data_IF_190949588406
#
_entry.id   IF_190949588406
#
_cell.length_a   1.000
_cell.length_b   1.000
_cell.length_c   1.000
_cell.angle_alpha   90.00
_cell.angle_beta   90.00
_cell.angle_gamma   90.00
#
_symmetry.space_group_name_H-M   'P 1'
#
loop_
_entity.id
_entity.type
_entity.pdbx_description
1 polymer ?
#
# COMPACT_ATOMS: atom_id res chain seq x y z
N UNK A 1 51.20 13.92 55.18
CA UNK A 1 49.48 12.78 55.63
C UNK A 1 48.73 13.21 54.58
N UNK A 2 49.13 12.68 53.33
CA UNK A 2 48.26 12.57 52.12
C UNK A 2 47.17 11.59 51.51
N UNK A 3 46.26 11.63 51.04
CA UNK A 3 45.57 10.64 50.01
C UNK A 3 44.00 10.32 50.85
N UNK A 4 43.29 11.69 51.68
CA UNK A 4 41.72 11.74 51.65
C UNK A 4 41.36 12.11 50.39
N UNK A 5 41.52 12.91 49.66
CA UNK A 5 41.22 14.17 49.09
C UNK A 5 40.85 12.91 47.58
N UNK A 6 42.08 12.12 47.18
CA UNK A 6 42.09 11.27 46.15
C UNK A 6 40.81 10.52 46.23
N UNK A 7 40.50 10.08 47.44
CA UNK A 7 39.18 8.91 47.38
C UNK A 7 37.84 9.22 47.40
N UNK A 8 37.76 10.93 47.20
CA UNK A 8 36.49 11.02 47.23
C UNK A 8 36.19 11.64 45.54
N UNK A 9 37.56 11.80 44.84
CA UNK A 9 37.23 11.79 43.67
C UNK A 9 37.03 10.74 42.88
N UNK A 10 37.69 9.64 43.41
CA UNK A 10 37.48 8.09 42.70
C UNK A 10 35.58 7.92 43.31
N UNK A 11 35.51 7.68 43.80
CA UNK A 11 33.92 7.77 44.09
C UNK A 11 32.93 8.53 43.46
N UNK A 12 33.22 9.47 42.86
CA UNK A 12 32.43 10.38 42.24
C UNK A 12 32.60 9.66 40.49
N UNK A 13 33.86 9.74 40.19
CA UNK A 13 34.39 8.81 39.22
C UNK A 13 33.74 7.55 38.79
N UNK A 14 33.41 6.39 39.57
CA UNK A 14 32.62 5.26 39.38
C UNK A 14 31.55 5.44 39.24
N UNK A 15 30.72 6.66 39.94
CA UNK A 15 29.23 6.79 39.25
C UNK A 15 28.79 7.26 38.09
N UNK A 16 29.43 8.55 37.60
CA UNK A 16 30.00 9.05 36.47
C UNK A 16 29.94 7.98 35.09
N UNK A 17 31.06 6.67 35.27
CA UNK A 17 31.39 6.32 34.48
C UNK A 17 29.99 5.04 33.98
N UNK A 18 29.72 4.76 34.99
CA UNK A 18 28.33 3.82 34.98
C UNK A 18 27.01 4.48 34.43
N UNK A 19 27.05 5.78 35.10
CA UNK A 19 26.10 6.62 34.25
C UNK A 19 26.44 6.90 32.36
N UNK A 20 27.45 6.82 31.93
CA UNK A 20 27.98 7.34 30.83
C UNK A 20 27.83 6.32 29.56
N UNK A 21 28.21 4.75 30.24
CA UNK A 21 27.89 3.38 29.73
C UNK A 21 26.24 3.35 29.51
N UNK A 22 25.31 3.46 30.30
CA UNK A 22 23.99 3.90 29.88
C UNK A 22 23.50 4.89 29.08
N UNK A 23 23.96 5.83 28.98
CA UNK A 23 24.06 6.89 28.75
C UNK A 23 23.99 6.60 27.04
N UNK A 24 25.56 6.34 26.90
CA UNK A 24 26.09 6.19 25.62
C UNK A 24 25.51 4.29 24.72
N UNK A 25 24.83 3.76 25.90
CA UNK A 25 24.09 2.65 25.39
C UNK A 25 22.49 3.06 24.36
N UNK A 26 21.69 3.91 25.33
CA UNK A 26 20.78 4.46 24.78
C UNK A 26 21.42 5.25 23.43
N UNK A 27 22.10 5.91 22.99
CA UNK A 27 22.41 6.61 21.86
C UNK A 27 22.58 5.78 20.81
N UNK A 28 23.57 4.65 21.38
CA UNK A 28 23.29 3.33 20.15
C UNK A 28 22.37 2.84 19.79
N UNK A 29 21.26 2.55 20.95
CA UNK A 29 20.08 2.17 20.43
C UNK A 29 19.42 2.62 19.75
N UNK A 30 19.09 4.21 19.84
CA UNK A 30 18.71 5.61 19.12
C UNK A 30 18.93 5.47 17.80
N UNK A 31 20.45 5.59 17.64
CA UNK A 31 21.13 5.45 16.81
C UNK A 31 20.85 4.12 15.55
N UNK A 32 20.61 2.93 16.13
CA UNK A 32 20.95 1.69 15.45
C UNK A 32 19.19 1.59 14.42
N UNK A 33 18.38 1.89 15.61
CA UNK A 33 16.69 2.60 15.04
C UNK A 33 16.98 3.25 14.03
N UNK A 34 17.48 4.06 13.89
CA UNK A 34 17.37 5.24 12.40
C UNK A 34 18.08 4.62 11.35
N UNK A 35 19.21 3.75 11.28
CA UNK A 35 19.83 3.13 10.27
C UNK A 35 19.03 2.28 9.76
N UNK A 36 17.80 1.40 10.76
CA UNK A 36 16.85 0.31 10.33
C UNK A 36 15.88 0.93 9.40
N UNK A 37 15.31 2.14 9.92
CA UNK A 37 14.51 2.80 9.04
C UNK A 37 14.76 2.94 7.83
N UNK A 38 16.01 3.84 7.91
CA UNK A 38 16.50 4.75 6.38
C UNK A 38 16.94 2.87 5.65
N UNK A 39 17.26 1.96 6.16
CA UNK A 39 17.48 0.74 5.29
C UNK A 39 16.01 0.20 4.76
N UNK A 40 14.91 -0.29 5.09
CA UNK A 40 14.38 -0.65 4.93
C UNK A 40 13.23 0.78 3.30
N UNK A 41 13.25 1.91 3.90
CA UNK A 41 13.15 2.76 2.90
C UNK A 41 13.67 2.47 1.84
N UNK A 42 15.00 2.10 1.88
CA UNK A 42 15.52 1.81 0.40
C UNK A 42 15.11 0.44 -0.11
N UNK A 43 14.94 -0.34 0.42
CA UNK A 43 14.19 -1.61 -0.10
C UNK A 43 13.29 -1.53 -0.79
N UNK A 44 12.31 -0.56 -0.04
CA UNK A 44 10.78 -0.23 -0.69
C UNK A 44 11.43 0.48 -2.14
N UNK A 45 11.70 1.58 -2.39
CA UNK A 45 12.49 2.01 -3.29
C UNK A 45 13.16 1.07 -4.32
N UNK A 46 14.17 -0.23 -3.81
CA UNK A 46 14.44 -0.72 -4.83
C UNK A 46 13.53 -2.47 -5.20
N UNK A 47 12.02 -2.17 -4.93
CA UNK A 47 11.43 -2.72 -5.71
C UNK A 47 10.91 -2.46 -7.20
N UNK A 48 11.39 -3.11 -8.17
CA UNK A 48 11.13 -2.37 -9.31
C UNK A 48 9.61 -2.51 -9.64
N UNK A 49 8.78 -1.58 -10.24
CA UNK A 49 7.35 -1.45 -10.63
C UNK A 49 7.15 -2.79 -11.11
N UNK A 50 5.79 -3.54 -10.69
CA UNK A 50 5.05 -5.07 -11.21
C UNK A 50 5.87 -4.79 -12.89
N UNK A 51 6.21 -5.49 -13.41
CA UNK A 51 6.61 -6.10 -14.33
C UNK A 51 5.58 -6.67 -15.07
N UNK A 52 4.46 -6.00 -15.48
CA UNK A 52 3.39 -6.38 -16.28
C UNK A 52 4.01 -7.27 -17.88
N UNK A 53 3.87 -8.58 -18.50
CA UNK A 53 4.44 -9.03 -19.35
C UNK A 53 4.12 -8.33 -20.61
N UNK A 54 5.01 -7.65 -20.86
CA UNK A 54 4.88 -6.78 -21.79
C UNK A 54 4.77 -7.67 -23.66
N UNK A 55 3.85 -8.33 -23.49
CA UNK A 55 3.64 -9.13 -25.41
C UNK A 55 4.64 -8.44 -26.16
N UNK A 56 5.27 -8.37 -26.44
CA UNK A 56 6.28 -7.73 -27.72
C UNK A 56 5.24 -8.90 -28.94
N UNK A 57 4.90 -7.95 -29.52
CA UNK A 57 3.72 -8.40 -30.77
C UNK A 57 4.60 -8.45 -31.97
N UNK A 58 6.22 -8.90 -31.59
CA UNK A 58 7.41 -9.43 -32.28
C UNK A 58 7.36 -10.51 -32.04
N UNK A 59 6.82 -11.82 -32.74
CA UNK A 59 7.35 -13.04 -33.15
C UNK A 59 6.35 -13.64 -33.62
N UNK A 60 5.80 -13.27 -34.74
CA UNK A 60 5.04 -14.43 -35.53
C UNK A 60 4.02 -15.34 -35.81
N UNK A 61 3.63 -15.14 -34.44
CA UNK A 61 2.00 -15.76 -34.50
C UNK A 61 0.98 -14.97 -33.76
N UNK A 62 0.96 -13.93 -34.43
CA UNK A 62 -0.38 -13.68 -34.23
C UNK A 62 -1.86 -14.90 -33.75
N UNK A 63 -1.74 -15.44 -32.71
CA UNK A 63 -2.99 -15.73 -32.56
C UNK A 63 -3.97 -14.75 -32.01
N UNK A 64 -5.08 -14.99 -33.32
CA UNK A 64 -6.09 -13.39 -33.07
C UNK A 64 -6.75 -13.65 -31.59
N UNK A 65 -6.66 -12.54 -30.95
CA UNK A 65 -7.46 -12.22 -29.71
C UNK A 65 -9.16 -13.78 -30.04
N UNK A 66 -8.95 -14.39 -29.18
CA UNK A 66 -10.06 -15.75 -29.46
C UNK A 66 -11.39 -14.91 -28.94
N UNK A 67 -12.49 -14.59 -29.66
CA UNK A 67 -13.35 -14.02 -29.09
C UNK A 67 -14.39 -15.10 -27.34
N UNK A 68 -13.77 -15.47 -26.77
CA UNK A 68 -14.39 -16.09 -25.66
C UNK A 68 -15.77 -15.93 -25.52
N UNK A 69 -16.40 -15.16 -25.62
CA UNK A 69 -18.16 -14.77 -25.58
C UNK A 69 -18.48 -15.54 -27.17
N UNK A 70 -17.60 -15.36 -28.23
CA UNK A 70 -18.30 -15.86 -29.32
C UNK A 70 -17.99 -17.53 -29.25
N UNK A 71 -16.86 -17.64 -28.50
CA UNK A 71 -16.69 -20.07 -28.74
C UNK A 71 -17.79 -20.37 -27.14
N UNK A 72 -18.61 -19.47 -26.45
CA UNK A 72 -19.23 -19.79 -25.61
C UNK A 72 -20.90 -19.76 -26.34
N UNK A 73 -20.56 -19.79 -27.51
CA UNK A 73 -22.26 -19.59 -28.59
C UNK A 73 -23.64 -18.36 -27.72
N UNK A 74 -22.56 -17.35 -27.05
CA UNK A 74 -23.66 -16.39 -26.41
C UNK A 74 -23.82 -15.05 -27.07
N UNK A 75 -24.51 -15.58 -28.13
CA UNK A 75 -24.61 -13.96 -29.07
C UNK A 75 -25.90 -13.17 -28.04
N UNK A 76 -25.55 -11.79 -27.56
CA UNK A 76 -26.91 -11.54 -27.09
C UNK A 76 -28.02 -10.95 -28.09
N UNK A 77 -28.98 -11.75 -28.05
CA UNK A 77 -30.05 -11.11 -29.13
C UNK A 77 -29.99 -9.87 -29.16
N UNK A 78 -29.99 -8.99 -30.04
CA UNK A 78 -30.54 -7.46 -30.23
C UNK A 78 -32.47 -7.59 -29.75
N UNK A 79 -32.83 -8.62 -29.86
CA UNK A 79 -34.26 -8.85 -30.05
C UNK A 79 -34.88 -8.70 -27.88
N UNK A 80 -34.52 -8.01 -27.44
CA UNK A 80 -34.85 -7.38 -25.66
C UNK A 80 -35.02 -6.32 -25.65
N UNK A 81 -35.99 -5.71 -27.38
CA UNK A 81 -37.04 -4.61 -27.09
C UNK A 81 -38.36 -5.17 -27.15
N UNK A 82 -38.53 -4.99 -25.48
CA UNK A 82 -39.75 -5.04 -24.81
C UNK A 82 -39.84 -6.50 -24.07
N UNK A 83 -39.35 -7.04 -23.63
CA UNK A 83 -39.37 -8.10 -22.24
C UNK A 83 -40.07 -7.32 -21.01
N UNK A 84 -41.81 -7.22 -20.94
CA UNK A 84 -42.00 -7.01 -19.94
C UNK A 84 -42.58 -8.16 -19.27
N UNK A 85 -41.68 -8.27 -18.44
CA UNK A 85 -41.84 -9.03 -17.05
C UNK A 85 -42.82 -8.65 -16.33
N UNK A 86 -44.14 -9.57 -16.60
CA UNK A 86 -45.40 -9.52 -15.60
C UNK A 86 -45.43 -8.65 -14.41
N UNK A 87 -44.58 -9.31 -13.48
CA UNK A 87 -44.40 -9.17 -12.48
C UNK A 87 -43.59 -7.58 -12.32
N UNK A 88 -42.18 -7.16 -12.93
CA UNK A 88 -42.22 -5.97 -13.04
C UNK A 88 -42.66 -4.89 -13.95
N UNK A 89 -43.39 -4.56 -13.16
CA UNK A 89 -44.19 -3.25 -13.44
C UNK A 89 -43.48 -2.17 -13.51
N UNK A 90 -43.09 -1.61 -15.04
CA UNK A 90 -42.18 -0.33 -14.65
C UNK A 90 -42.72 0.62 -13.29
N UNK A 91 -41.98 1.16 -12.37
CA UNK A 91 -41.95 2.06 -11.83
C UNK A 91 -42.84 3.19 -11.80
N UNK A 92 -44.13 3.77 -12.06
CA UNK A 92 -44.97 4.51 -12.38
C UNK A 92 -44.49 6.20 -12.28
N UNK A 93 -43.58 6.39 -10.85
CA UNK A 93 -42.82 7.42 -10.79
C UNK A 93 -41.48 7.52 -11.82
N UNK A 94 -41.56 6.62 -12.97
CA UNK A 94 -40.56 7.27 -13.69
C UNK A 94 -40.87 8.09 -14.92
N UNK A 95 -42.57 7.79 -14.99
CA UNK A 95 -43.54 8.74 -15.93
C UNK A 95 -43.75 10.23 -15.10
N UNK A 96 -43.17 10.75 -14.33
CA UNK A 96 -43.72 11.60 -13.33
C UNK A 96 -42.44 12.90 -13.98
N UNK A 97 -42.75 14.01 -14.94
CA UNK A 97 -41.77 14.57 -14.67
C UNK A 97 -41.16 15.49 -13.74
N UNK A 98 -39.92 15.40 -13.23
CA UNK A 98 -39.21 15.45 -12.29
C UNK A 98 -39.48 16.64 -11.85
N UNK A 99 -40.17 16.72 -10.14
CA UNK A 99 -40.46 17.95 -9.64
C UNK A 99 -39.28 19.12 -9.77
N UNK A 100 -38.71 19.54 -10.24
CA UNK A 100 -37.59 20.59 -10.45
C UNK A 100 -38.31 21.92 -9.09
N UNK A 101 -37.92 22.10 -8.32
CA UNK A 101 -37.87 23.20 -7.31
C UNK A 101 -37.72 24.60 -8.28
N UNK A 102 -38.89 25.09 -8.24
CA UNK A 102 -38.91 27.17 -9.08
C UNK A 102 -37.32 27.66 -7.74
N UNK A 103 -36.59 28.12 -8.44
CA UNK A 103 -35.84 29.16 -8.21
C UNK A 103 -36.51 30.80 -7.83
#
# INVERSE_FOLDING_TARGET
MPRKDEQRRQDGLHRVQIGLTGLAGVILLVGLANIIIDKARLDERSVPPPVVPTVSADNGNAVSPREPLAELGVTPSAEQSGQVVPDLQPDPALNKPMDHDPQ
#
